data_IF_498706666811
#
_entry.id   IF_498706666811
#
_cell.length_a   1.000
_cell.length_b   1.000
_cell.length_c   1.000
_cell.angle_alpha   90.00
_cell.angle_beta   90.00
_cell.angle_gamma   90.00
#
_symmetry.space_group_name_H-M   'P 1'
#
loop_
_entity.id
_entity.type
_entity.pdbx_description
1 polymer ?
#
# COMPACT_ATOMS: atom_id res chain seq x y z
N UNK A 1 4.88 2.60 -14.63
CA UNK A 1 6.62 1.84 -14.91
C UNK A 1 6.83 3.22 -13.67
N UNK A 2 7.18 2.38 -12.57
CA UNK A 2 8.67 2.08 -11.63
C UNK A 2 8.34 0.87 -10.83
N UNK A 3 9.00 -0.24 -11.20
CA UNK A 3 9.79 -0.74 -10.01
C UNK A 3 10.91 -1.26 -10.68
N UNK A 4 12.08 -0.24 -10.73
CA UNK A 4 12.71 -0.80 -9.65
C UNK A 4 13.76 0.15 -8.85
N UNK A 5 13.83 -0.40 -7.39
CA UNK A 5 14.73 0.04 -6.44
C UNK A 5 14.36 1.20 -5.66
N UNK A 6 13.20 2.15 -5.96
CA UNK A 6 12.37 3.42 -5.29
C UNK A 6 11.33 3.05 -4.98
N UNK A 7 11.00 2.58 -3.42
CA UNK A 7 9.43 2.89 -2.71
C UNK A 7 9.68 4.49 -2.39
N UNK A 8 8.50 5.24 -3.17
CA UNK A 8 8.29 6.84 -3.18
C UNK A 8 7.03 7.03 -2.34
N UNK A 9 6.28 7.18 -1.30
CA UNK A 9 5.28 6.81 -0.73
C UNK A 9 4.89 8.51 -0.90
N UNK A 10 4.05 9.32 -1.37
CA UNK A 10 4.01 10.68 -0.87
C UNK A 10 2.72 10.54 -0.85
N UNK A 11 1.76 11.63 -0.06
CA UNK A 11 0.78 12.06 -0.01
C UNK A 11 0.91 13.88 0.48
N UNK A 12 0.14 14.17 -0.71
CA UNK A 12 0.72 15.99 -0.51
C UNK A 12 -0.47 16.52 -0.07
N UNK A 13 -0.62 17.40 1.48
CA UNK A 13 -1.09 18.13 2.02
C UNK A 13 -0.88 19.81 2.02
N UNK A 14 -1.46 20.83 1.15
CA UNK A 14 -1.54 21.73 0.51
C UNK A 14 -1.71 22.72 2.23
N UNK A 15 -1.02 23.58 2.43
CA UNK A 15 -0.96 24.82 3.38
C UNK A 15 0.90 25.61 3.61
N UNK A 16 -0.30 27.06 3.46
CA UNK A 16 0.72 28.16 3.45
C UNK A 16 1.37 27.93 5.00
N UNK A 17 2.69 28.29 4.61
CA UNK A 17 4.03 28.41 5.72
C UNK A 17 4.77 29.56 6.25
N UNK A 18 5.09 29.78 7.76
CA UNK A 18 5.60 30.56 8.11
C UNK A 18 7.05 29.76 8.65
N UNK A 19 8.38 29.96 8.82
CA UNK A 19 9.36 29.41 9.22
C UNK A 19 9.96 30.15 10.58
N UNK A 20 10.13 29.14 11.74
CA UNK A 20 10.79 29.15 12.83
C UNK A 20 11.15 28.12 13.58
N UNK A 21 12.43 28.07 13.90
CA UNK A 21 13.09 27.53 13.95
C UNK A 21 12.97 26.82 15.89
N UNK A 22 12.73 25.10 15.64
CA UNK A 22 12.67 24.45 17.12
C UNK A 22 13.57 22.79 16.71
N UNK A 23 14.66 22.91 16.72
CA UNK A 23 15.49 21.49 16.26
C UNK A 23 15.33 20.19 17.05
N UNK A 24 14.89 20.50 18.43
CA UNK A 24 15.27 19.25 19.59
C UNK A 24 14.00 18.07 19.24
N UNK A 25 12.49 18.38 19.12
CA UNK A 25 11.62 17.16 19.20
C UNK A 25 11.79 16.35 17.74
N UNK A 26 12.60 17.14 16.68
CA UNK A 26 12.09 15.62 15.92
C UNK A 26 13.46 15.03 15.27
N UNK A 27 14.39 14.96 15.60
CA UNK A 27 15.50 14.20 15.99
C UNK A 27 15.04 13.04 16.69
N UNK A 28 13.94 13.17 17.77
CA UNK A 28 13.33 11.32 18.40
C UNK A 28 12.42 10.96 17.35
N UNK A 29 11.97 11.45 16.83
CA UNK A 29 10.74 10.42 15.75
C UNK A 29 11.43 9.95 14.24
N UNK A 30 12.42 10.68 13.75
CA UNK A 30 13.33 10.67 12.85
C UNK A 30 14.17 8.91 12.84
N UNK A 31 14.43 9.22 14.63
CA UNK A 31 15.41 8.17 15.23
C UNK A 31 14.65 7.00 15.71
N UNK A 32 13.61 6.76 16.06
CA UNK A 32 12.63 6.01 16.21
C UNK A 32 12.50 5.65 15.14
N UNK A 33 11.94 5.60 14.39
CA UNK A 33 11.59 5.60 12.78
C UNK A 33 11.76 4.63 12.19
N UNK A 34 13.70 5.08 11.61
CA UNK A 34 14.62 4.27 10.90
C UNK A 34 15.10 3.05 12.20
N UNK A 35 15.38 2.92 13.61
CA UNK A 35 15.24 2.48 14.21
C UNK A 35 14.73 1.41 14.01
N UNK A 36 12.71 1.30 13.75
CA UNK A 36 12.29 0.64 14.07
C UNK A 36 12.35 0.36 12.69
N UNK A 37 12.75 0.43 11.70
CA UNK A 37 13.14 -0.39 10.28
C UNK A 37 13.89 -1.05 10.36
N UNK A 38 14.79 -1.01 11.24
CA UNK A 38 16.43 -1.16 10.91
C UNK A 38 16.07 -3.13 11.93
N UNK A 39 14.79 -2.81 12.92
CA UNK A 39 14.56 -4.08 13.99
C UNK A 39 13.60 -4.76 12.84
N UNK A 40 12.87 -4.33 12.05
CA UNK A 40 11.82 -5.23 11.62
C UNK A 40 10.59 -5.23 12.19
N UNK A 41 10.50 -4.29 13.38
CA UNK A 41 9.03 -4.15 13.68
C UNK A 41 7.94 -3.36 13.40
N UNK A 42 7.33 -4.25 12.74
CA UNK A 42 5.88 -3.52 11.85
C UNK A 42 5.11 -3.23 12.83
N UNK A 43 4.56 -3.84 13.73
CA UNK A 43 3.67 -2.74 14.93
C UNK A 43 3.75 -1.34 15.68
N UNK A 44 5.57 -1.32 15.88
CA UNK A 44 5.96 0.05 15.59
C UNK A 44 5.84 1.17 15.01
N UNK A 45 6.35 0.74 13.32
CA UNK A 45 6.20 1.12 12.42
C UNK A 45 4.54 1.76 12.09
N UNK A 46 4.00 0.58 11.97
CA UNK A 46 2.79 0.81 11.50
C UNK A 46 1.60 2.08 12.86
N UNK A 47 2.56 2.42 14.15
CA UNK A 47 1.87 3.16 15.12
C UNK A 47 2.39 4.93 14.66
N UNK A 48 3.83 5.14 14.26
CA UNK A 48 4.11 5.81 13.75
C UNK A 48 3.41 6.92 12.83
N UNK A 49 2.99 6.18 11.83
CA UNK A 49 2.19 6.65 10.23
C UNK A 49 1.16 7.41 10.93
N UNK A 50 0.62 8.28 10.43
CA UNK A 50 -0.74 8.79 10.31
C UNK A 50 -1.53 8.18 9.82
N UNK A 51 -3.08 8.18 10.19
CA UNK A 51 -4.42 7.16 9.77
C UNK A 51 -4.21 7.52 8.31
N UNK A 52 -4.02 8.44 7.73
CA UNK A 52 -4.02 8.84 6.22
C UNK A 52 -2.88 8.04 5.45
N UNK A 53 -1.85 7.71 5.80
CA UNK A 53 -1.13 7.09 5.61
C UNK A 53 -0.77 6.01 5.89
N UNK A 54 -1.73 5.07 6.84
CA UNK A 54 -1.97 3.66 7.50
C UNK A 54 -2.78 3.25 6.20
N UNK A 55 -3.78 4.08 5.44
CA UNK A 55 -4.65 3.43 4.42
C UNK A 55 -4.56 3.41 3.35
N UNK A 56 -3.00 3.97 2.83
CA UNK A 56 -2.52 3.74 1.49
C UNK A 56 -1.20 2.62 2.02
N UNK A 57 -0.82 1.91 2.84
CA UNK A 57 -0.21 0.67 2.84
C UNK A 57 -0.82 -0.10 3.56
N UNK A 58 -0.07 -1.36 3.03
CA UNK A 58 -0.88 -2.75 3.36
C UNK A 58 0.49 -3.40 4.14
N UNK A 59 -0.14 -3.71 5.39
CA UNK A 59 0.62 -4.91 6.29
C UNK A 59 0.82 -5.62 5.95
N UNK A 60 0.66 -6.50 4.76
CA UNK A 60 1.21 -7.45 4.52
C UNK A 60 2.95 -7.20 3.47
N UNK A 61 2.64 -6.02 2.58
CA UNK A 61 3.53 -5.10 1.83
C UNK A 61 4.89 -4.99 2.80
N UNK A 62 4.45 -3.98 4.03
CA UNK A 62 5.25 -3.22 4.73
C UNK A 62 5.93 -4.23 5.23
N UNK A 63 5.58 -5.29 6.05
CA UNK A 63 6.17 -6.62 6.66
C UNK A 63 6.90 -7.02 5.73
N UNK A 64 6.59 -7.52 4.26
CA UNK A 64 7.83 -8.04 3.37
C UNK A 64 8.53 -7.31 3.01
N UNK A 65 8.38 -5.78 3.14
CA UNK A 65 9.50 -4.84 3.35
C UNK A 65 10.55 -4.83 4.38
N UNK A 66 10.20 -4.57 5.17
CA UNK A 66 10.76 -4.60 6.50
C UNK A 66 11.67 -6.06 6.62
N UNK A 67 11.53 -6.96 6.27
CA UNK A 67 12.03 -8.50 6.45
C UNK A 67 13.32 -8.21 5.13
N UNK A 68 13.07 -7.89 4.41
CA UNK A 68 13.68 -7.38 3.35
C UNK A 68 14.97 -6.38 4.06
N UNK A 69 14.71 -5.16 4.54
CA UNK A 69 15.46 -4.33 4.77
C UNK A 69 16.43 -4.92 6.27
N UNK A 70 15.78 -5.38 7.30
CA UNK A 70 16.18 -6.66 8.02
C UNK A 70 17.25 -7.57 7.68
N UNK A 71 17.25 -7.90 6.27
CA UNK A 71 18.02 -8.97 5.94
C UNK A 71 19.18 -8.24 5.28
N UNK A 72 18.62 -7.45 4.68
CA UNK A 72 19.35 -7.20 3.35
C UNK A 72 20.69 -5.81 4.18
N UNK A 73 19.73 -4.80 5.00
CA UNK A 73 20.70 -3.44 4.92
C UNK A 73 21.27 -3.88 6.94
N UNK A 74 20.30 -4.65 7.40
CA UNK A 74 19.87 -4.71 9.00
C UNK A 74 19.85 -3.63 9.75
N UNK A 75 20.36 -3.56 11.25
CA UNK A 75 19.77 -2.85 12.43
C UNK A 75 20.28 -1.31 11.93
N UNK A 76 19.76 -0.26 11.75
CA UNK A 76 19.97 1.28 11.66
C UNK A 76 20.99 1.43 12.91
N UNK A 77 22.33 2.03 12.65
CA UNK A 77 23.51 2.20 13.40
C UNK A 77 23.54 4.04 13.60
N UNK A 78 23.53 4.97 12.51
CA UNK A 78 23.72 5.90 12.52
C UNK A 78 22.54 6.48 11.63
N UNK A 79 22.21 7.69 11.82
CA UNK A 79 21.65 8.66 10.77
C UNK A 79 22.33 10.30 10.84
N UNK A 80 22.59 10.83 9.87
CA UNK A 80 22.94 11.63 9.49
C UNK A 80 22.07 13.16 8.52
N UNK A 81 21.48 13.78 9.48
CA UNK A 81 20.22 14.54 8.79
C UNK A 81 21.20 15.56 7.26
N UNK A 82 20.76 15.26 6.62
CA UNK A 82 21.46 16.09 5.20
C UNK A 82 20.52 17.26 5.08
N UNK A 83 19.12 17.40 5.06
CA UNK A 83 18.60 18.79 4.55
C UNK A 83 17.14 18.30 6.24
N UNK A 84 16.96 19.52 6.63
CA UNK A 84 15.34 19.60 7.38
C UNK A 84 15.28 20.89 6.97
N UNK A 85 13.11 20.78 7.31
CA UNK A 85 12.62 21.95 7.27
C UNK A 85 11.34 21.85 8.24
N UNK A 86 10.95 22.72 8.67
CA UNK A 86 9.73 23.34 10.16
C UNK A 86 9.20 23.88 9.67
N UNK A 87 7.95 24.04 9.04
CA UNK A 87 7.02 24.64 9.17
C UNK A 87 5.46 24.48 10.42
N UNK A 88 5.36 25.68 10.67
CA UNK A 88 4.31 26.27 11.42
C UNK A 88 3.19 26.21 10.75
N UNK A 89 1.82 25.26 10.90
CA UNK A 89 0.78 25.83 10.85
C UNK A 89 -0.14 26.27 11.40
N UNK A 90 -1.82 26.38 11.12
CA UNK A 90 -2.70 26.39 11.99
C UNK A 90 -2.91 25.33 13.12
N UNK A 91 -2.78 24.52 12.59
CA UNK A 91 -3.24 22.92 12.87
C UNK A 91 -2.39 22.36 13.81
N UNK A 92 -1.29 22.23 13.62
CA UNK A 92 -0.02 21.83 14.31
C UNK A 92 1.55 22.32 13.22
N UNK A 93 2.51 21.46 13.85
CA UNK A 93 3.89 21.61 13.26
C UNK A 93 4.06 20.59 12.07
N UNK A 94 4.51 21.36 10.83
CA UNK A 94 4.87 19.47 9.72
C UNK A 94 6.44 19.82 9.86
N UNK A 95 6.70 18.88 10.19
CA UNK A 95 8.56 18.63 9.60
C UNK A 95 8.67 18.01 7.89
N UNK A 96 9.87 18.24 7.58
CA UNK A 96 9.90 17.65 6.34
C UNK A 96 11.87 17.39 6.60
N UNK A 97 12.42 16.16 6.33
CA UNK A 97 13.70 15.88 6.60
C UNK A 97 14.30 15.09 5.60
N UNK A 98 16.12 14.94 5.20
CA UNK A 98 16.27 14.27 4.32
C UNK A 98 17.41 14.13 5.05
N UNK A 99 18.10 12.32 4.96
CA UNK A 99 18.81 12.11 6.09
C UNK A 99 19.73 10.64 5.59
N UNK A 100 20.96 10.54 5.49
CA UNK A 100 21.72 9.32 4.92
C UNK A 100 21.84 8.55 6.43
N UNK A 101 21.35 7.17 5.99
CA UNK A 101 21.28 6.12 7.17
C UNK A 101 21.72 5.01 7.18
N UNK A 102 23.06 4.71 7.94
CA UNK A 102 23.83 3.76 8.10
C UNK A 102 23.33 2.26 8.59
N UNK A 103 22.74 1.47 8.20
CA UNK A 103 22.74 0.04 8.64
C UNK A 103 23.92 -0.35 9.28
N UNK A 104 23.79 -1.57 9.79
CA UNK A 104 24.94 -2.94 9.55
C UNK A 104 25.46 -3.26 8.80
N UNK A 105 24.53 -3.59 7.48
CA UNK A 105 25.07 -4.17 6.03
C UNK A 105 25.02 -3.13 5.50
N UNK A 106 24.73 -1.72 5.18
CA UNK A 106 24.78 -0.65 4.02
C UNK A 106 24.01 0.13 4.22
N UNK A 107 23.90 1.14 3.18
CA UNK A 107 23.60 2.40 3.65
C UNK A 107 22.28 2.90 2.40
N UNK A 108 21.93 3.82 3.20
CA UNK A 108 20.24 4.42 2.17
C UNK A 108 20.06 5.43 2.59
N UNK A 109 19.67 6.05 1.27
CA UNK A 109 19.04 7.77 1.79
C UNK A 109 17.27 7.80 2.23
N UNK A 110 17.68 8.45 2.79
CA UNK A 110 16.26 8.43 3.81
C UNK A 110 15.42 9.91 3.40
N UNK A 111 14.61 10.20 3.16
CA UNK A 111 12.98 10.85 3.50
C UNK A 111 12.29 11.52 4.20
N UNK A 112 11.59 11.54 5.17
CA UNK A 112 10.45 11.60 6.11
C UNK A 112 9.74 13.26 6.03
N UNK A 113 8.91 12.89 6.46
CA UNK A 113 8.16 13.89 6.56
C UNK A 113 6.89 13.50 7.82
N UNK A 114 6.25 14.67 8.78
CA UNK A 114 5.45 14.28 9.80
C UNK A 114 4.72 15.82 10.32
N UNK A 115 3.81 15.13 10.54
CA UNK A 115 2.52 16.36 11.23
C UNK A 115 2.38 15.74 12.62
N UNK A 116 2.47 16.86 13.60
CA UNK A 116 2.17 16.03 14.69
C UNK A 116 2.50 15.55 15.54
N UNK A 117 3.77 14.89 15.29
CA UNK A 117 4.44 13.57 15.40
C UNK A 117 4.07 12.11 15.28
N UNK A 118 3.59 12.22 13.79
CA UNK A 118 2.92 10.90 13.07
C UNK A 118 3.60 11.33 11.55
N UNK A 119 4.32 10.10 11.01
CA UNK A 119 4.92 10.11 9.91
C UNK A 119 3.62 10.76 8.76
N UNK A 120 3.91 11.13 7.66
CA UNK A 120 2.78 11.81 6.80
C UNK A 120 3.45 10.91 5.37
N UNK A 121 4.68 11.11 5.30
CA UNK A 121 5.70 10.41 4.08
C UNK A 121 7.28 9.99 4.62
N UNK A 122 6.84 8.82 3.65
CA UNK A 122 8.54 8.16 3.88
C UNK A 122 9.03 8.02 3.11
N UNK A 123 10.42 7.64 2.82
CA UNK A 123 10.80 7.14 1.43
C UNK A 123 12.54 6.55 1.94
N UNK A 124 12.83 5.59 1.67
CA UNK A 124 14.64 4.68 2.27
C UNK A 124 14.62 4.23 1.27
N UNK A 125 15.92 4.56 0.09
CA UNK A 125 16.43 4.32 -1.06
C UNK A 125 18.05 4.04 -0.67
N UNK A 126 18.25 2.83 -1.12
CA UNK A 126 19.24 1.75 -1.09
C UNK A 126 19.87 1.11 -2.15
N UNK A 127 20.77 1.03 -2.75
CA UNK A 127 21.05 -0.24 -4.32
C UNK A 127 21.03 -1.83 -3.50
N UNK A 128 20.80 -1.86 -2.05
CA UNK A 128 20.30 -3.12 -1.63
C UNK A 128 18.82 -3.44 -1.58
N UNK A 129 18.19 -2.54 -2.17
CA UNK A 129 16.63 -2.72 -1.69
C UNK A 129 16.14 -2.75 -3.47
N UNK A 130 16.85 -3.09 -4.60
CA UNK A 130 16.50 -3.15 -5.74
C UNK A 130 15.67 -4.46 -5.62
N UNK A 131 14.87 -4.41 -6.69
CA UNK A 131 13.91 -5.62 -6.42
C UNK A 131 13.32 -6.19 -4.97
N UNK A 132 13.93 -5.49 -4.37
CA UNK A 132 12.87 -6.13 -3.04
C UNK A 132 11.37 -7.15 -2.60
N UNK A 133 10.91 -6.44 -3.60
CA UNK A 133 9.30 -7.22 -3.46
C UNK A 133 9.18 -8.26 -4.31
N UNK A 134 8.65 -9.64 -3.47
CA UNK A 134 8.79 -10.53 -4.36
C UNK A 134 7.51 -11.71 -4.24
N UNK A 135 6.43 -10.62 -3.07
CA UNK A 135 4.80 -10.72 -2.98
C UNK A 135 4.87 -10.89 -1.47
N UNK A 136 3.31 -10.66 -1.57
CA UNK A 136 3.17 -10.57 0.22
C UNK A 136 3.08 -12.07 0.72
N UNK A 137 3.81 -12.76 1.68
CA UNK A 137 4.00 -13.59 2.32
C UNK A 137 2.46 -14.66 2.79
N UNK A 138 1.51 -13.79 2.86
CA UNK A 138 0.32 -14.22 3.48
C UNK A 138 -0.66 -12.93 2.36
N UNK A 139 -1.99 -13.71 1.99
CA UNK A 139 -2.95 -13.33 1.22
C UNK A 139 -4.29 -13.07 1.35
N UNK A 140 -4.44 -13.36 2.88
CA UNK A 140 -5.84 -13.49 3.51
C UNK A 140 -6.62 -11.78 3.34
N UNK A 141 -5.58 -10.57 3.72
CA UNK A 141 -6.01 -9.24 3.31
C UNK A 141 -6.77 -9.15 1.60
N UNK A 142 -5.70 -9.87 0.86
CA UNK A 142 -6.32 -9.68 -0.82
C UNK A 142 -7.64 -10.56 -0.83
N UNK A 143 -7.69 -11.84 -0.19
CA UNK A 143 -8.75 -12.88 -0.39
C UNK A 143 -9.73 -12.03 0.38
N UNK A 144 -9.66 -11.53 1.46
CA UNK A 144 -10.83 -10.75 1.75
C UNK A 144 -11.35 -9.69 1.35
N UNK A 145 -10.47 -8.44 0.88
CA UNK A 145 -10.52 -7.85 -0.06
C UNK A 145 -11.74 -8.01 -1.35
N UNK A 146 -11.36 -9.24 -2.41
CA UNK A 146 -11.75 -10.15 -3.78
C UNK A 146 -13.56 -10.34 -3.00
N UNK A 147 -13.56 -11.09 -1.60
CA UNK A 147 -14.76 -11.77 -1.70
C UNK A 147 -15.62 -10.21 -1.20
N UNK A 148 -15.01 -9.33 -0.53
CA UNK A 148 -15.70 -8.12 -0.37
C UNK A 148 -16.28 -7.55 -1.58
N UNK A 149 -15.48 -7.60 -2.28
CA UNK A 149 -15.83 -7.16 -3.82
C UNK A 149 -16.78 -8.02 -4.60
N UNK A 150 -16.51 -9.07 -4.86
CA UNK A 150 -17.47 -9.70 -5.43
C UNK A 150 -19.15 -10.14 -5.11
N UNK A 151 -19.13 -10.25 -3.66
CA UNK A 151 -20.08 -10.03 -2.60
C UNK A 151 -20.88 -8.88 -2.94
N UNK A 152 -20.39 -7.20 -2.75
CA UNK A 152 -20.82 -6.25 -3.43
C UNK A 152 -21.20 -6.17 -5.06
N UNK A 153 -20.54 -6.72 -5.93
CA UNK A 153 -20.72 -6.62 -7.09
C UNK A 153 -21.91 -7.77 -7.91
N UNK A 154 -22.33 -8.66 -6.85
CA UNK A 154 -23.14 -9.75 -7.31
C UNK A 154 -24.18 -9.43 -6.59
N UNK A 155 -24.33 -8.30 -5.29
CA UNK A 155 -24.91 -8.17 -4.89
C UNK A 155 -26.18 -6.64 -5.22
N UNK A 156 -25.54 -6.61 -6.18
CA UNK A 156 -25.85 -5.31 -7.07
C UNK A 156 -25.48 -3.51 -5.89
N UNK A 157 -24.64 -3.79 -4.86
CA UNK A 157 -24.23 -3.15 -4.40
C UNK A 157 -22.94 -2.02 -5.06
N UNK A 158 -23.70 -0.90 -5.69
CA UNK A 158 -22.46 -0.13 -6.43
C UNK A 158 -21.53 0.15 -5.54
N UNK A 159 -21.60 1.35 -4.78
CA UNK A 159 -20.92 2.00 -4.37
C UNK A 159 -19.41 1.12 -3.30
N UNK A 160 -20.34 0.12 -2.42
CA UNK A 160 -19.03 -0.61 -1.75
C UNK A 160 -18.32 -1.18 -3.09
N UNK A 161 -18.54 -1.78 -4.14
CA UNK A 161 -17.80 -1.84 -5.12
C UNK A 161 -17.12 -1.45 -6.13
N UNK A 162 -17.65 -0.65 -5.72
CA UNK A 162 -16.67 0.96 -6.68
C UNK A 162 -15.47 1.53 -5.70
N UNK A 163 -15.61 1.49 -4.35
CA UNK A 163 -14.63 1.84 -3.62
C UNK A 163 -13.18 1.19 -3.54
N UNK A 164 -13.93 -0.60 -4.09
CA UNK A 164 -12.35 -1.38 -3.47
C UNK A 164 -11.84 -1.31 -4.73
N UNK A 165 -12.55 -0.99 -5.71
CA UNK A 165 -11.32 -1.02 -7.33
C UNK A 165 -10.86 0.15 -7.64
N UNK A 166 -9.19 0.15 -7.98
CA UNK A 166 -8.26 1.38 -7.73
C UNK A 166 -9.03 2.62 -9.20
N UNK A 167 -8.74 3.99 -8.51
CA UNK A 167 -9.08 5.37 -9.45
C UNK A 167 -8.88 4.54 -10.88
N UNK A 168 -7.79 4.48 -11.35
CA UNK A 168 -7.26 4.30 -12.55
C UNK A 168 -8.15 3.30 -13.56
N UNK A 169 -9.15 2.57 -12.59
CA UNK A 169 -10.29 1.48 -13.28
C UNK A 169 -11.23 2.32 -12.94
N UNK A 170 -11.75 3.31 -12.04
CA UNK A 170 -12.94 3.79 -12.14
C UNK A 170 -13.07 4.96 -13.35
N UNK A 171 -11.64 5.43 -13.15
CA UNK A 171 -11.80 6.27 -14.41
C UNK A 171 -12.14 5.87 -15.86
N UNK A 172 -11.73 4.61 -15.96
CA UNK A 172 -11.71 4.05 -17.24
C UNK A 172 -13.11 3.09 -17.42
N UNK A 173 -13.85 2.75 -16.41
CA UNK A 173 -15.16 1.67 -16.37
C UNK A 173 -16.09 3.14 -16.42
N UNK A 174 -16.26 3.88 -15.50
CA UNK A 174 -17.05 4.93 -15.31
C UNK A 174 -18.13 3.85 -14.15
N UNK A 175 -18.83 4.82 -13.09
CA UNK A 175 -19.85 4.49 -12.40
C UNK A 175 -21.00 3.83 -12.86
N UNK A 176 -21.48 4.22 -14.33
CA UNK A 176 -22.38 3.87 -14.91
C UNK A 176 -21.76 2.06 -15.92
N UNK A 177 -20.96 2.19 -16.22
CA UNK A 177 -19.74 0.78 -16.50
C UNK A 177 -20.21 -0.13 -16.02
N UNK A 178 -19.67 -0.29 -14.63
CA UNK A 178 -19.36 -1.09 -13.66
C UNK A 178 -21.01 -1.21 -13.42
N UNK A 179 -22.12 -0.35 -13.26
CA UNK A 179 -23.38 -0.53 -13.27
C UNK A 179 -23.74 -1.66 -13.91
N UNK A 180 -23.47 -1.37 -15.46
CA UNK A 180 -24.19 -2.56 -16.75
C UNK A 180 -23.25 -3.81 -16.63
N UNK A 181 -22.47 -3.69 -16.09
CA UNK A 181 -21.25 -5.04 -16.00
C UNK A 181 -21.82 -5.84 -14.76
N UNK A 182 -22.49 -5.32 -13.61
CA UNK A 182 -23.28 -5.75 -12.38
C UNK A 182 -24.67 -6.55 -12.88
N UNK A 183 -25.17 -5.70 -13.92
CA UNK A 183 -26.81 -6.45 -14.09
C UNK A 183 -26.58 -7.23 -15.13
N UNK A 184 -25.13 -7.26 -15.64
CA UNK A 184 -25.42 -8.29 -16.89
C UNK A 184 -24.80 -9.61 -16.27
N UNK A 185 -24.14 -9.41 -14.95
CA UNK A 185 -24.03 -10.94 -14.22
C UNK A 185 -25.12 -11.45 -13.73
N UNK A 186 -25.47 -10.54 -13.10
CA UNK A 186 -26.73 -11.03 -12.16
C UNK A 186 -28.20 -11.08 -12.90
N UNK A 187 -28.01 -10.84 -13.88
CA UNK A 187 -28.80 -11.14 -14.74
C UNK A 187 -28.95 -12.41 -15.68
N UNK A 188 -27.76 -13.07 -16.00
CA UNK A 188 -27.47 -14.29 -16.28
C UNK A 188 -27.23 -15.37 -14.57
N UNK A 189 -26.62 -15.24 -13.91
CA UNK A 189 -26.41 -16.03 -12.50
C UNK A 189 -27.27 -16.14 -11.54
N UNK A 190 -27.79 -14.91 -11.02
CA UNK A 190 -28.83 -14.43 -9.74
C UNK A 190 -27.60 -14.13 -8.68
N UNK A 191 -28.62 -14.56 -7.57
CA UNK A 191 -27.65 -13.60 -6.78
C UNK A 191 -26.52 -15.00 -5.91
N UNK A 192 -25.50 -14.96 -5.34
CA UNK A 192 -24.16 -15.53 -4.73
C UNK A 192 -24.79 -16.27 -3.74
N UNK A 193 -24.68 -17.51 -4.05
CA UNK A 193 -25.00 -18.42 -3.00
C UNK A 193 -23.00 -18.99 -2.59
N UNK A 194 -22.03 -19.40 -3.26
CA UNK A 194 -20.70 -19.99 -2.71
C UNK A 194 -19.94 -18.86 -3.35
N UNK A 195 -19.10 -18.75 -2.46
CA UNK A 195 -17.29 -18.16 -2.92
C UNK A 195 -16.92 -18.81 -2.47
N UNK A 196 -15.44 -19.53 -3.18
CA UNK A 196 -14.38 -20.30 -2.50
C UNK A 196 -13.13 -19.88 -3.41
N UNK A 197 -12.03 -19.45 -2.73
CA UNK A 197 -11.11 -19.32 -3.60
C UNK A 197 -10.41 -20.22 -3.79
N UNK A 198 -10.05 -21.12 -4.99
CA UNK A 198 -9.62 -22.65 -6.29
C UNK A 198 -7.93 -22.26 -5.98
N UNK A 199 -7.46 -21.09 -6.67
CA UNK A 199 -5.95 -20.85 -6.54
C UNK A 199 -5.69 -19.69 -6.24
N UNK A 200 -3.90 -19.24 -6.43
CA UNK A 200 -3.62 -17.98 -6.67
C UNK A 200 -2.97 -17.83 -7.20
N UNK A 201 -2.16 -17.01 -7.90
CA UNK A 201 -0.54 -16.95 -8.55
C UNK A 201 -0.24 -15.72 -7.92
N UNK A 202 1.20 -15.28 -7.68
CA UNK A 202 1.83 -14.08 -8.14
C UNK A 202 2.91 -14.04 -9.03
N UNK A 203 2.84 -12.92 -9.42
CA UNK A 203 3.58 -12.78 -10.81
C UNK A 203 4.42 -11.41 -10.92
N UNK A 204 5.53 -11.60 -11.81
CA UNK A 204 6.07 -10.19 -11.36
C UNK A 204 6.56 -10.01 -12.93
N UNK A 205 5.72 -11.05 -14.29
CA UNK A 205 6.06 -10.71 -15.49
C UNK A 205 4.54 -9.45 -15.67
N UNK A 206 5.47 -8.31 -16.50
CA UNK A 206 4.80 -7.21 -17.11
C UNK A 206 5.00 -6.27 -16.68
N UNK A 207 6.08 -6.42 -15.79
CA UNK A 207 6.97 -4.70 -15.22
C UNK A 207 6.21 -4.38 -13.45
N UNK A 208 4.66 -4.85 -13.61
CA UNK A 208 4.33 -4.84 -11.82
C UNK A 208 4.25 -5.93 -11.40
N UNK A 209 4.56 -5.72 -10.17
CA UNK A 209 3.99 -7.08 -9.22
C UNK A 209 2.66 -7.16 -9.05
N UNK A 210 2.12 -8.47 -9.76
CA UNK A 210 0.75 -9.00 -9.51
C UNK A 210 0.17 -10.06 -8.85
N UNK A 211 -1.24 -9.96 -7.88
CA UNK A 211 -1.50 -10.65 -7.56
C UNK A 211 -3.12 -11.58 -8.12
N UNK A 212 -2.90 -12.86 -9.01
CA UNK A 212 -4.05 -13.21 -9.38
C UNK A 212 -4.75 -14.14 -8.05
N UNK A 213 -5.86 -14.39 -8.16
CA UNK A 213 -6.81 -15.29 -7.37
C UNK A 213 -7.87 -15.13 -8.12
N UNK A 214 -8.26 -17.09 -8.16
CA UNK A 214 -9.31 -17.21 -8.98
C UNK A 214 -10.00 -17.80 -7.89
N UNK A 215 -11.23 -17.69 -7.97
CA UNK A 215 -12.66 -18.26 -7.37
C UNK A 215 -13.33 -19.23 -8.01
N UNK A 216 -13.74 -20.19 -7.65
CA UNK A 216 -15.25 -20.80 -8.21
C UNK A 216 -16.26 -20.37 -7.04
N UNK A 217 -17.28 -19.92 -8.25
CA UNK A 217 -18.12 -18.73 -8.01
C UNK A 217 -19.55 -19.92 -8.30
N UNK A 218 -20.55 -20.19 -7.17
CA UNK A 218 -21.85 -20.35 -7.75
C UNK A 218 -22.95 -19.68 -7.10
N UNK A 219 -23.99 -19.00 -8.06
CA UNK A 219 -24.99 -18.16 -8.24
C UNK A 219 -26.26 -18.73 -8.31
N UNK A 220 -27.34 -18.23 -7.89
CA UNK A 220 -28.73 -19.26 -8.04
C UNK A 220 -28.69 -19.80 -9.33
N UNK A 221 -28.20 -19.67 -10.18
CA UNK A 221 -28.93 -20.07 -11.94
C UNK A 221 -27.45 -20.49 -12.65
N UNK A 222 -26.25 -20.19 -12.36
CA UNK A 222 -25.13 -20.21 -12.85
C UNK A 222 -24.13 -20.52 -11.62
N UNK A 223 -23.09 -21.50 -12.39
CA UNK A 223 -21.54 -21.86 -11.49
C UNK A 223 -20.34 -21.34 -12.66
N UNK A 224 -19.75 -20.94 -11.82
CA UNK A 224 -18.39 -20.98 -13.24
C UNK A 224 -17.02 -19.58 -12.15
N UNK A 225 -16.09 -19.17 -12.96
CA UNK A 225 -15.27 -19.08 -12.11
C UNK A 225 -15.03 -17.79 -12.32
N UNK A 226 -14.36 -16.83 -11.37
CA UNK A 226 -14.02 -15.10 -11.48
C UNK A 226 -12.40 -15.35 -10.99
N UNK A 227 -11.88 -14.57 -11.97
CA UNK A 227 -9.93 -13.98 -11.86
C UNK A 227 -10.07 -12.69 -11.25
N UNK A 228 -9.39 -12.46 -9.98
CA UNK A 228 -9.03 -11.19 -9.57
C UNK A 228 -7.94 -10.83 -9.64
N UNK A 229 -7.47 -9.49 -9.65
CA UNK A 229 -6.04 -8.67 -10.60
C UNK A 229 -5.98 -7.63 -9.34
N UNK A 230 -5.20 -8.19 -8.43
CA UNK A 230 -4.62 -7.05 -7.42
C UNK A 230 -3.24 -6.89 -7.98
N UNK A 231 -2.47 -5.45 -8.52
CA UNK A 231 -1.59 -5.05 -8.73
C UNK A 231 -0.72 -4.25 -7.48
N UNK A 232 0.38 -4.51 -7.47
CA UNK A 232 0.85 -3.61 -6.30
C UNK A 232 1.98 -2.75 -6.84
N UNK A 233 1.36 -1.38 -6.09
CA UNK A 233 1.52 0.02 -6.27
C UNK A 233 2.33 0.46 -5.12
N UNK A 234 3.77 0.64 -5.31
CA UNK A 234 4.12 1.28 -3.77
C UNK A 234 4.45 0.38 -2.63
N UNK A 235 3.39 0.44 -1.75
CA UNK A 235 3.17 -0.36 -0.54
C UNK A 235 1.80 -1.08 -0.54
N UNK A 236 1.03 -0.80 -1.40
CA UNK A 236 -0.59 -1.88 -1.90
C UNK A 236 -0.96 -1.96 -2.83
N UNK A 237 -1.57 -3.03 -2.72
CA UNK A 237 -2.07 -4.27 -3.51
C UNK A 237 -3.77 -3.38 -3.87
N UNK A 238 -4.03 -2.82 -4.98
CA UNK A 238 -5.22 -2.50 -5.78
C UNK A 238 -5.58 -3.62 -6.89
N UNK A 239 -6.95 -3.43 -6.60
CA UNK A 239 -7.79 -4.50 -7.63
C UNK A 239 -7.85 -3.59 -8.81
N UNK A 240 -7.28 -3.82 -9.64
CA UNK A 240 -7.34 -3.80 -11.56
C UNK A 240 -8.15 -4.26 -12.41
N UNK A 241 -8.95 -5.63 -12.13
CA UNK A 241 -9.53 -6.55 -12.75
C UNK A 241 -9.98 -7.52 -12.30
N UNK A 242 -11.06 -7.87 -12.64
CA UNK A 242 -11.82 -9.47 -12.49
C UNK A 242 -12.53 -9.32 -13.92
N UNK A 243 -12.30 -11.16 -14.25
CA UNK A 243 -12.64 -11.81 -15.72
C UNK A 243 -13.84 -12.90 -14.73
N UNK A 244 -14.89 -12.91 -15.17
CA UNK A 244 -16.17 -13.97 -14.75
C UNK A 244 -16.52 -14.89 -16.14
N UNK A 245 -15.65 -16.30 -15.99
CA UNK A 245 -15.69 -17.32 -16.99
C UNK A 245 -17.31 -18.21 -16.33
#
# INVERSE_FOLDING_TARGET
>A
MKIPGTTTLCIALLALSTTIGQAAAVSSLENRFYQSIGRGDVDTFYRMLHPALRAEVDRPVVKAWLEVVQARLGRCQSIEPVASSRTQQLTGVRWEGSSKITFAKGVADGSLSSFNGQVLSFQVQSEKMVDWFQGPKKIEVYTARAAAFMTAFLDTELTPAWELIHPALQDVVGKEGLKRMMARVVDNGGPLQHLQLKSHRFSLEGGNPTLFLLYDVECERANGTCQLEFQFVDMKGHLLGFDFQ
#
